data_IF_494097507893
#
_entry.id   IF_494097507893
#
_cell.length_a   1.000
_cell.length_b   1.000
_cell.length_c   1.000
_cell.angle_alpha   90.00
_cell.angle_beta   90.00
_cell.angle_gamma   90.00
#
_symmetry.space_group_name_H-M   'P 1'
#
loop_
_entity.id
_entity.type
_entity.pdbx_description
1 polymer ?
#
# COMPACT_ATOMS: atom_id res chain seq x y z
N UNK A 1 -17.50 -17.33 -6.33
CA UNK A 1 -17.66 -18.65 -5.38
C UNK A 1 -17.06 -18.38 -4.18
N UNK A 2 -17.83 -18.34 -3.03
CA UNK A 2 -17.21 -17.65 -1.58
C UNK A 2 -15.87 -18.92 -1.74
N UNK A 3 -14.96 -18.07 -0.83
CA UNK A 3 -14.04 -18.90 -0.56
C UNK A 3 -14.20 -19.86 0.78
N UNK A 4 -13.67 -21.14 0.26
CA UNK A 4 -14.77 -22.56 1.32
C UNK A 4 -13.65 -21.94 2.74
N UNK A 5 -13.96 -21.68 3.62
CA UNK A 5 -13.76 -21.25 4.96
C UNK A 5 -12.27 -21.92 5.22
N UNK A 6 -12.88 -23.75 5.52
CA UNK A 6 -11.98 -24.68 6.23
C UNK A 6 -10.58 -25.41 5.84
N UNK A 7 -11.19 -25.61 4.71
CA UNK A 7 -10.22 -26.69 4.00
C UNK A 7 -9.21 -26.20 3.06
N UNK A 8 -9.43 -25.34 2.13
CA UNK A 8 -7.72 -24.30 1.54
C UNK A 8 -6.86 -23.73 2.70
N UNK A 9 -6.89 -23.45 3.32
CA UNK A 9 -5.70 -22.93 4.72
C UNK A 9 -5.05 -23.80 5.58
N UNK A 10 -5.86 -25.04 5.66
CA UNK A 10 -5.06 -26.14 6.08
C UNK A 10 -4.06 -27.01 5.08
N UNK A 11 -4.22 -26.67 4.55
CA UNK A 11 -3.65 -28.08 3.20
C UNK A 11 -2.29 -27.29 2.59
N UNK A 12 -1.85 -26.25 3.16
CA UNK A 12 -0.41 -25.87 2.92
C UNK A 12 -0.20 -25.06 1.40
N UNK A 13 -1.33 -24.96 0.72
CA UNK A 13 -1.14 -24.27 -0.37
C UNK A 13 -0.63 -22.70 -0.54
N UNK A 14 -1.08 -22.48 0.35
CA UNK A 14 -0.43 -20.68 0.58
C UNK A 14 -0.19 -20.47 1.38
N UNK A 15 1.14 -19.92 1.50
CA UNK A 15 1.58 -18.93 2.81
C UNK A 15 1.72 -17.64 2.46
N UNK A 16 0.79 -17.05 3.38
CA UNK A 16 0.77 -15.72 3.26
C UNK A 16 2.04 -15.01 3.29
N UNK A 17 2.77 -15.02 4.47
CA UNK A 17 3.94 -14.41 4.86
C UNK A 17 5.05 -14.78 3.77
N UNK A 18 5.27 -15.66 2.86
CA UNK A 18 5.91 -15.57 1.47
C UNK A 18 5.50 -14.59 0.61
N UNK A 19 4.21 -14.51 0.05
CA UNK A 19 3.12 -13.69 -1.10
C UNK A 19 3.61 -12.50 -0.52
N UNK A 20 3.43 -12.24 0.70
CA UNK A 20 3.14 -10.62 1.28
C UNK A 20 4.59 -10.01 1.89
N UNK A 21 5.64 -10.98 1.84
CA UNK A 21 6.88 -10.57 2.03
C UNK A 21 6.78 -9.77 3.08
N UNK A 22 6.87 -10.40 4.19
CA UNK A 22 6.71 -9.41 5.74
C UNK A 22 5.93 -8.85 6.36
N UNK A 23 4.77 -8.16 5.33
CA UNK A 23 3.62 -7.45 5.25
C UNK A 23 2.72 -7.99 6.59
N UNK A 24 2.55 -9.42 6.66
CA UNK A 24 1.91 -10.06 7.44
C UNK A 24 2.50 -10.90 8.78
N UNK A 25 2.46 -10.08 9.83
CA UNK A 25 3.18 -10.94 11.46
C UNK A 25 2.75 -11.71 12.31
N UNK A 26 1.78 -12.21 11.65
CA UNK A 26 0.95 -13.33 12.58
C UNK A 26 -0.47 -13.34 12.41
N UNK A 27 -1.20 -14.63 12.94
CA UNK A 27 -2.69 -15.03 12.37
C UNK A 27 -3.37 -14.87 11.76
N UNK A 28 -3.78 -15.69 10.74
CA UNK A 28 -4.67 -14.62 10.04
C UNK A 28 -6.02 -15.10 11.02
N UNK A 29 -6.81 -13.98 10.92
CA UNK A 29 -8.38 -14.28 11.60
C UNK A 29 -9.42 -14.09 10.75
N UNK A 30 -10.33 -15.38 10.49
CA UNK A 30 -11.42 -15.27 9.47
C UNK A 30 -12.24 -14.52 10.25
N UNK A 31 -13.37 -13.84 9.68
CA UNK A 31 -14.20 -12.96 9.65
C UNK A 31 -15.33 -13.28 8.40
N UNK A 32 -16.61 -12.36 9.04
CA UNK A 32 -17.56 -13.00 7.77
C UNK A 32 -17.76 -11.97 6.55
N UNK A 33 -16.59 -11.74 6.21
CA UNK A 33 -15.72 -10.73 5.16
C UNK A 33 -15.04 -11.79 4.52
N UNK A 34 -14.26 -11.93 5.40
CA UNK A 34 -12.58 -13.17 4.54
C UNK A 34 -11.88 -13.13 5.76
N UNK A 35 -10.64 -12.61 5.51
CA UNK A 35 -9.77 -13.30 6.39
C UNK A 35 -8.85 -11.66 7.00
N UNK A 36 -8.58 -11.50 7.82
CA UNK A 36 -7.88 -10.19 8.76
C UNK A 36 -6.82 -10.71 9.15
N UNK A 37 -5.66 -9.61 8.80
CA UNK A 37 -4.37 -10.19 9.60
C UNK A 37 -4.26 -8.44 9.96
N UNK A 38 -4.38 -8.80 11.25
CA UNK A 38 -3.96 -7.32 12.28
C UNK A 38 -2.39 -7.55 12.34
N UNK A 39 -2.54 -6.12 12.72
CA UNK A 39 -0.79 -5.58 13.04
C UNK A 39 -0.82 -6.31 14.97
N UNK A 40 -0.07 -6.69 14.66
CA UNK A 40 0.62 -7.21 16.28
C UNK A 40 1.92 -6.42 16.51
N UNK A 41 2.53 -5.78 15.63
CA UNK A 41 3.63 -5.12 16.08
C UNK A 41 3.65 -4.07 16.77
N UNK A 42 4.18 -4.02 18.04
CA UNK A 42 4.34 -2.66 18.74
C UNK A 42 5.39 -1.74 18.38
N UNK A 43 6.12 -1.87 17.10
CA UNK A 43 6.81 -1.33 16.35
C UNK A 43 6.65 -0.57 15.37
N UNK A 44 5.27 -0.82 14.66
CA UNK A 44 5.01 -0.60 13.19
C UNK A 44 3.39 0.55 13.61
N UNK A 45 2.98 1.41 13.23
CA UNK A 45 1.58 2.05 14.09
C UNK A 45 0.95 1.53 12.78
N UNK A 46 -0.25 0.66 13.29
CA UNK A 46 -1.53 0.35 12.04
C UNK A 46 -0.82 -0.50 10.72
N UNK A 47 -0.48 -1.32 10.32
CA UNK A 47 -0.69 -2.11 9.42
C UNK A 47 -1.95 -3.14 9.30
N UNK A 48 -2.91 -3.06 7.75
CA UNK A 48 -4.14 -4.11 8.97
C UNK A 48 -3.93 -4.37 7.24
N UNK A 49 -4.22 -5.98 6.69
CA UNK A 49 -4.50 -6.51 5.70
C UNK A 49 -5.46 -7.16 5.97
N UNK A 50 -6.45 -6.94 5.02
CA UNK A 50 -8.00 -7.51 4.42
C UNK A 50 -7.53 -8.78 3.22
N UNK A 51 -7.84 -9.70 3.29
CA UNK A 51 -8.71 -10.44 2.00
C UNK A 51 -9.95 -10.92 1.91
N UNK A 52 -10.57 -9.81 1.47
CA UNK A 52 -12.47 -9.98 1.39
C UNK A 52 -12.64 -11.53 0.72
N UNK A 53 -14.39 -11.87 0.73
CA UNK A 53 -14.59 -12.93 0.32
C UNK A 53 -15.06 -13.18 -1.04
N UNK A 54 -14.96 -11.70 -1.56
CA UNK A 54 -14.73 -11.40 -3.23
C UNK A 54 -13.59 -11.45 -3.63
N UNK A 55 -12.53 -11.51 -3.19
CA UNK A 55 -11.37 -11.36 -3.50
C UNK A 55 -10.37 -10.43 -3.61
N UNK A 56 -11.31 -8.91 -3.47
CA UNK A 56 -10.44 -7.64 -3.23
C UNK A 56 -9.45 -7.83 -1.63
N UNK A 57 -8.31 -6.90 -1.79
CA UNK A 57 -7.76 -7.02 -1.09
C UNK A 57 -7.20 -5.48 -0.40
N UNK A 58 -6.94 -5.50 0.57
CA UNK A 58 -7.29 -4.05 1.39
C UNK A 58 -6.03 -3.82 2.32
N UNK A 59 -4.95 -3.06 2.02
CA UNK A 59 -4.08 -2.13 3.07
C UNK A 59 -4.54 -0.90 4.02
N UNK A 60 -4.49 -0.80 4.76
CA UNK A 60 -4.26 0.17 5.36
C UNK A 60 -3.22 0.46 6.25
N UNK A 61 -2.67 1.13 6.07
CA UNK A 61 -1.58 1.77 6.94
C UNK A 61 -1.69 3.48 7.19
N UNK A 62 -0.88 3.69 8.04
CA UNK A 62 -0.40 5.15 8.23
C UNK A 62 0.79 5.59 7.73
N UNK A 63 1.34 6.67 7.36
CA UNK A 63 2.24 7.44 7.03
C UNK A 63 2.81 8.13 8.08
N UNK A 64 4.32 7.97 8.28
CA UNK A 64 5.56 8.44 9.35
C UNK A 64 4.96 9.85 9.08
N UNK A 65 4.75 10.44 9.86
CA UNK A 65 5.36 12.15 9.96
C UNK A 65 5.81 12.11 10.81
N UNK A 66 6.77 13.05 10.09
CA UNK A 66 7.71 13.72 10.88
C UNK A 66 7.76 15.71 11.45
N UNK A 67 8.32 16.08 12.12
CA UNK A 67 8.14 16.84 12.49
C UNK A 67 9.85 17.92 11.85
N UNK A 68 9.61 18.59 11.77
CA UNK A 68 11.11 19.66 11.01
C UNK A 68 11.77 19.60 11.78
N UNK A 69 13.19 18.76 11.79
CA UNK A 69 14.16 19.08 12.57
C UNK A 69 14.65 20.37 12.36
N UNK A 70 14.95 20.65 13.81
CA UNK A 70 15.62 21.91 14.24
C UNK A 70 16.47 23.06 13.61
N UNK A 71 17.45 22.08 12.70
CA UNK A 71 18.21 23.11 11.75
C UNK A 71 17.84 24.49 10.94
N UNK A 72 16.50 24.30 10.85
CA UNK A 72 15.48 25.13 10.12
C UNK A 72 14.75 26.27 10.82
N UNK A 73 14.87 27.55 11.46
CA UNK A 73 14.63 28.22 12.28
C UNK A 73 13.33 28.48 11.70
N UNK A 74 12.38 28.00 10.66
CA UNK A 74 11.72 28.81 9.94
C UNK A 74 10.63 27.11 9.41
N UNK A 75 11.17 26.37 9.88
CA UNK A 75 9.89 25.09 10.16
C UNK A 75 10.11 24.49 11.27
N UNK A 76 10.01 25.00 12.40
CA UNK A 76 9.89 24.37 13.79
C UNK A 76 8.37 23.62 13.80
N UNK A 77 7.61 24.17 13.21
CA UNK A 77 5.95 23.72 13.42
C UNK A 77 5.41 22.70 12.14
N UNK A 78 6.22 22.40 11.12
CA UNK A 78 5.77 21.79 9.92
C UNK A 78 6.22 20.27 10.06
N UNK A 79 5.07 19.95 9.26
CA UNK A 79 5.06 18.24 9.40
C UNK A 79 4.87 17.68 7.93
N UNK A 80 5.81 16.76 8.07
CA UNK A 80 5.96 16.01 6.82
C UNK A 80 5.53 14.33 6.34
N UNK A 81 4.96 14.32 4.97
CA UNK A 81 4.62 12.98 5.21
C UNK A 81 5.89 12.55 4.77
N UNK A 82 5.90 11.15 4.72
CA UNK A 82 6.74 10.18 4.57
C UNK A 82 6.64 8.98 3.20
N UNK A 83 7.19 9.18 2.26
CA UNK A 83 6.44 8.69 0.94
C UNK A 83 7.34 7.56 0.65
N UNK A 84 8.29 7.25 1.24
CA UNK A 84 9.63 5.96 1.01
C UNK A 84 8.74 4.88 1.56
N UNK A 85 8.40 4.55 2.25
CA UNK A 85 7.54 3.17 2.88
C UNK A 85 6.31 2.88 2.19
N UNK A 86 6.38 4.06 1.84
CA UNK A 86 4.56 3.88 0.99
C UNK A 86 4.89 2.96 -0.31
N UNK A 87 5.93 3.84 -0.96
CA UNK A 87 5.94 2.67 -2.41
C UNK A 87 6.28 1.53 -1.99
N UNK A 88 7.37 1.13 -1.13
CA UNK A 88 7.54 -0.42 -0.63
C UNK A 88 6.48 -1.13 -0.24
N UNK A 89 5.96 -0.88 0.21
CA UNK A 89 4.25 -1.32 0.79
C UNK A 89 3.23 -1.80 -0.15
N UNK A 90 2.91 -0.76 -1.07
CA UNK A 90 2.08 -0.78 -2.30
C UNK A 90 2.69 -1.62 -3.44
N UNK A 91 4.64 -2.09 -3.57
CA UNK A 91 4.77 -2.96 -4.12
C UNK A 91 4.67 -4.38 -3.51
N UNK A 92 4.96 -4.35 -2.56
CA UNK A 92 4.66 -5.64 -2.02
C UNK A 92 3.16 -6.16 -1.87
N UNK A 93 2.06 -5.52 -1.54
CA UNK A 93 0.66 -5.26 -1.78
C UNK A 93 -0.21 -6.03 -3.29
N UNK A 94 0.87 -5.10 -4.31
CA UNK A 94 0.35 -5.44 -5.87
C UNK A 94 0.78 -7.05 -6.23
N UNK A 95 2.27 -7.00 -5.92
CA UNK A 95 3.16 -8.21 -5.91
C UNK A 95 2.48 -9.57 -5.39
N UNK A 96 2.22 -9.36 -4.05
CA UNK A 96 1.85 -10.33 -3.65
C UNK A 96 0.21 -10.71 -3.66
N UNK A 97 -1.04 -9.86 -4.00
CA UNK A 97 -2.06 -9.79 -4.80
C UNK A 97 -1.70 -10.71 -6.14
N UNK A 98 -1.06 -10.41 -6.67
CA UNK A 98 -1.03 -11.08 -8.44
C UNK A 98 -0.31 -12.49 -8.05
N UNK A 99 0.28 -12.36 -7.09
CA UNK A 99 1.14 -14.10 -7.00
C UNK A 99 0.11 -15.19 -6.02
N UNK A 100 -0.58 -14.55 -5.10
CA UNK A 100 -2.20 -14.85 -4.34
C UNK A 100 -3.20 -15.88 -5.88
N UNK A 101 -3.07 -14.59 -6.57
CA UNK A 101 -4.44 -14.79 -7.90
C UNK A 101 -3.90 -15.65 -8.93
N UNK A 102 -2.76 -15.45 -9.10
CA UNK A 102 -1.53 -16.90 -10.28
C UNK A 102 -1.21 -18.12 -9.07
N UNK A 103 -1.24 -18.21 -7.93
CA UNK A 103 -1.33 -19.47 -7.07
C UNK A 103 -2.99 -19.93 -7.23
N UNK A 104 -3.82 -18.76 -7.05
CA UNK A 104 -5.22 -19.97 -6.82
C UNK A 104 -5.93 -20.08 -8.46
N UNK A 105 -5.14 -20.41 -9.27
CA UNK A 105 -5.25 -20.49 -10.98
C UNK A 105 -6.20 -19.16 -11.42
N UNK A 106 -6.04 -17.88 -10.69
CA UNK A 106 -7.00 -16.87 -11.40
C UNK A 106 -6.33 -16.26 -12.34
N UNK A 107 -6.91 -16.30 -13.75
CA UNK A 107 -6.32 -14.99 -14.65
C UNK A 107 -7.64 -13.92 -15.00
N UNK A 108 -7.29 -12.95 -14.65
CA UNK A 108 -8.12 -11.69 -14.46
C UNK A 108 -7.87 -10.05 -14.31
N UNK A 109 -7.63 -9.08 -14.66
CA UNK A 109 -7.85 -7.81 -14.38
C UNK A 109 -7.83 -7.45 -12.98
N UNK A 110 -6.71 -6.97 -12.46
CA UNK A 110 -6.77 -6.31 -11.29
C UNK A 110 -6.56 -4.62 -11.10
N UNK A 111 -7.36 -3.63 -10.53
CA UNK A 111 -7.08 -2.53 -10.29
C UNK A 111 -7.16 -2.34 -9.00
N UNK A 112 -6.16 -1.45 -9.32
CA UNK A 112 -5.58 -1.09 -7.94
C UNK A 112 -5.93 0.77 -7.68
N UNK A 113 -6.57 0.65 -6.51
CA UNK A 113 -7.19 2.17 -5.88
C UNK A 113 -6.09 2.44 -4.69
N UNK A 114 -5.75 3.61 -4.68
CA UNK A 114 -5.25 4.12 -3.59
C UNK A 114 -6.25 5.86 -2.97
N UNK A 115 -6.26 5.57 -1.87
CA UNK A 115 -7.04 6.81 -1.34
C UNK A 115 -5.94 7.28 0.02
N UNK A 116 -5.80 8.63 0.43
CA UNK A 116 -4.64 9.12 1.17
C UNK A 116 -6.04 10.00 1.97
N UNK A 117 -5.96 9.58 3.20
CA UNK A 117 -7.05 10.81 4.52
C UNK A 117 -6.11 11.29 5.64
N UNK A 118 -6.65 12.36 5.77
CA UNK A 118 -6.20 13.40 6.85
C UNK A 118 -4.99 13.66 6.62
N UNK A 119 -4.20 14.34 5.01
CA UNK A 119 -3.26 14.51 4.33
C UNK A 119 -2.96 16.02 4.61
N UNK A 120 -3.97 17.23 4.74
CA UNK A 120 -4.35 18.48 4.88
C UNK A 120 -2.96 19.19 5.44
N UNK A 121 -2.38 19.83 4.91
CA UNK A 121 -1.80 20.97 5.97
C UNK A 121 -0.49 19.93 5.93
N UNK A 122 0.16 18.46 5.76
CA UNK A 122 1.32 18.52 5.45
C UNK A 122 2.01 18.79 4.21
N UNK A 123 3.25 18.53 4.84
CA UNK A 123 3.97 18.81 3.61
C UNK A 123 4.76 17.60 2.93
N UNK A 124 4.65 17.78 1.93
CA UNK A 124 5.28 16.26 0.80
C UNK A 124 6.53 16.83 0.76
N UNK A 125 7.07 15.47 1.58
CA UNK A 125 9.06 15.73 1.48
C UNK A 125 9.36 14.59 0.39
N UNK A 126 10.21 14.73 -0.44
CA UNK A 126 10.86 13.38 -1.24
C UNK A 126 12.34 13.68 -1.37
N UNK A 127 13.14 13.02 -0.69
CA UNK A 127 14.50 13.42 -0.92
C UNK A 127 14.79 12.65 -1.86
N UNK A 128 15.40 13.33 -2.86
CA UNK A 128 15.80 12.83 -4.03
C UNK A 128 17.59 13.12 -3.58
N UNK A 129 18.51 12.09 -3.85
CA UNK A 129 19.92 12.17 -4.29
C UNK A 129 20.57 13.36 -4.80
N UNK A 130 19.77 13.88 -5.39
CA UNK A 130 20.22 15.29 -6.32
C UNK A 130 20.30 16.45 -6.08
N UNK A 131 19.16 16.60 -5.36
CA UNK A 131 18.66 18.31 -5.06
C UNK A 131 17.07 17.84 -4.71
N UNK A 132 16.49 18.62 -3.83
CA UNK A 132 15.37 19.06 -3.06
C UNK A 132 14.11 19.47 -4.16
N UNK A 133 13.39 18.41 -4.30
CA UNK A 133 11.86 19.08 -4.38
C UNK A 133 11.67 20.31 -4.19
N UNK A 134 11.05 21.34 -4.55
CA UNK A 134 10.69 22.02 -3.18
C UNK A 134 9.80 21.64 -2.73
N UNK A 135 8.94 21.11 -1.69
CA UNK A 135 8.15 20.61 -0.78
C UNK A 135 7.40 21.94 -0.73
N UNK A 136 5.57 20.68 -1.28
CA UNK A 136 4.11 21.29 -1.72
C UNK A 136 3.49 21.19 -0.87
N UNK A 137 2.63 22.15 -0.28
CA UNK A 137 1.60 21.52 0.89
C UNK A 137 0.35 21.15 0.27
N UNK A 138 -0.05 19.97 1.20
CA UNK A 138 -1.56 19.13 0.41
C UNK A 138 -2.15 19.83 1.53
N UNK A 139 -3.44 20.17 0.25
CA UNK A 139 -4.31 21.25 0.30
C UNK A 139 -5.78 20.92 1.08
N UNK A 140 -5.59 19.25 0.64
CA UNK A 140 -7.21 18.33 0.31
C UNK A 140 -6.73 17.56 1.90
N UNK A 141 -7.89 17.31 3.14
CA UNK A 141 -7.76 16.92 3.37
C UNK A 141 -8.00 14.74 3.02
N UNK A 142 -8.64 14.56 1.84
CA UNK A 142 -8.21 13.24 0.67
C UNK A 142 -8.47 13.51 -0.48
N UNK A 143 -7.07 12.75 -0.26
CA UNK A 143 -6.72 12.40 -1.89
C UNK A 143 -7.17 10.70 -2.32
N UNK A 144 -8.25 10.48 -3.12
CA UNK A 144 -8.24 9.32 -4.15
C UNK A 144 -7.56 9.55 -5.52
N UNK A 145 -6.88 8.75 -5.47
CA UNK A 145 -5.84 8.30 -6.63
C UNK A 145 -6.57 8.12 -8.22
N UNK A 146 -6.62 7.80 -9.25
CA UNK A 146 -7.27 7.62 -10.44
C UNK A 146 -6.82 6.01 -10.06
N UNK A 147 -7.73 4.82 -10.51
CA UNK A 147 -7.38 3.73 -10.46
C UNK A 147 -6.68 3.33 -11.42
N UNK A 148 -5.52 2.05 -11.50
CA UNK A 148 -4.83 1.32 -11.79
C UNK A 148 -5.05 0.41 -12.64
N UNK A 149 -5.23 -0.48 -13.65
CA UNK A 149 -6.10 -1.41 -14.65
C UNK A 149 -4.32 -2.22 -14.54
N UNK A 150 -4.25 -3.48 -14.59
CA UNK A 150 -3.26 -4.01 -14.67
C UNK A 150 -4.14 -5.68 -15.45
N UNK A 151 -3.91 -5.36 -16.69
CA UNK A 151 -5.35 -6.24 -17.94
C UNK A 151 -4.70 -7.98 -17.81
N UNK A 152 -3.44 -8.02 -17.29
CA UNK A 152 -3.05 -9.69 -16.74
C UNK A 152 -2.06 -9.53 -15.92
N UNK A 153 -2.33 -10.41 -14.98
CA UNK A 153 -1.56 -10.69 -13.25
C UNK A 153 -0.93 -11.26 -13.72
N UNK A 154 -1.07 -12.61 -14.89
CA UNK A 154 0.11 -13.07 -15.09
C UNK A 154 1.44 -13.22 -15.95
N UNK A 155 1.16 -12.08 -15.92
CA UNK A 155 2.14 -11.17 -16.89
C UNK A 155 2.91 -9.72 -15.66
N UNK A 156 4.27 -10.85 -15.45
CA UNK A 156 4.95 -10.30 -14.76
C UNK A 156 5.56 -8.78 -15.20
N UNK A 157 5.70 -8.08 -16.26
CA UNK A 157 5.99 -7.03 -17.07
C UNK A 157 4.69 -5.66 -16.98
N UNK A 158 3.95 -6.37 -17.09
CA UNK A 158 2.45 -5.49 -17.03
C UNK A 158 1.92 -5.42 -15.07
N UNK A 159 2.63 -6.06 -14.27
CA UNK A 159 2.27 -5.95 -13.37
C UNK A 159 3.28 -5.07 -12.81
N UNK A 160 4.46 -5.24 -12.92
CA UNK A 160 5.52 -4.21 -12.92
C UNK A 160 5.49 -2.52 -13.46
N UNK A 161 4.84 -2.66 -14.43
CA UNK A 161 4.66 -1.42 -15.28
C UNK A 161 3.16 -0.87 -14.15
N UNK A 162 2.17 -1.54 -14.07
CA UNK A 162 1.44 -1.12 -13.02
C UNK A 162 1.59 -0.68 -11.69
N UNK A 163 2.58 -1.62 -10.65
CA UNK A 163 3.14 -0.56 -9.88
C UNK A 163 3.74 0.58 -10.06
N UNK A 164 4.16 0.44 -11.13
CA UNK A 164 5.33 2.28 -11.50
C UNK A 164 4.33 3.31 -11.67
N UNK A 165 3.27 2.85 -12.34
CA UNK A 165 2.39 3.77 -12.70
C UNK A 165 1.01 4.09 -11.44
N UNK A 166 1.10 3.08 -10.32
CA UNK A 166 0.53 3.32 -9.51
C UNK A 166 1.09 4.15 -8.29
N UNK A 167 2.25 4.27 -8.16
CA UNK A 167 3.48 4.97 -7.38
C UNK A 167 3.26 6.59 -8.07
N UNK A 168 3.71 6.33 -9.52
CA UNK A 168 3.44 7.83 -10.32
C UNK A 168 2.43 8.32 -9.94
N UNK A 169 0.97 7.97 -10.47
CA UNK A 169 -0.13 8.59 -10.20
C UNK A 169 0.06 9.05 -8.19
N UNK A 170 0.37 8.30 -7.89
CA UNK A 170 -0.06 8.81 -5.76
C UNK A 170 1.15 9.96 -5.68
N UNK A 171 1.83 9.84 -6.30
CA UNK A 171 2.84 11.05 -6.14
C UNK A 171 2.99 12.20 -6.84
N UNK A 172 2.39 11.99 -8.18
CA UNK A 172 1.42 13.52 -8.59
C UNK A 172 0.25 14.16 -8.04
N UNK A 173 -0.63 13.36 -7.40
CA UNK A 173 -2.07 13.41 -6.46
C UNK A 173 -1.58 14.06 -5.31
N UNK A 174 -0.36 13.91 -4.80
CA UNK A 174 0.62 14.33 -3.36
C UNK A 174 0.78 15.95 -4.08
N UNK A 175 1.33 16.11 -5.24
CA UNK A 175 2.33 17.40 -5.68
C UNK A 175 3.66 17.24 -5.85
N UNK A 176 3.83 15.43 -5.91
CA UNK A 176 5.14 15.21 -6.20
C UNK A 176 5.53 15.11 -7.42
N UNK A 177 6.15 16.68 -7.89
CA UNK A 177 6.97 16.58 -9.66
C UNK A 177 8.07 16.23 -9.50
N UNK A 178 8.43 15.00 -10.69
CA UNK A 178 10.01 15.11 -10.73
C UNK A 178 10.84 16.47 -11.50
#
# INVERSE_FOLDING_TARGET
MPLNKSSKYREGKLNFDDLFNGMIYDRAVPNVDGIYFPDYSEQRDFEQLQIFNNGAVELKMDFEIRDANSQSKQLKTERYLIIFDFEAELRKLIQGTSQMYQKLGRSTAMYVCVTIVGCKGLWNYTVNAYGANTPTKVDRNQIVCTPIEIRNIQDDEQVREGIENCIRMTKYSLGIRK
#
